data_IF_529800412498
#
_entry.id   IF_529800412498
#
_cell.length_a   1.000
_cell.length_b   1.000
_cell.length_c   1.000
_cell.angle_alpha   90.00
_cell.angle_beta   90.00
_cell.angle_gamma   90.00
#
_symmetry.space_group_name_H-M   'P 1'
#
loop_
_entity.id
_entity.type
_entity.pdbx_description
1 polymer ?
#
# COMPACT_ATOMS: atom_id res chain seq x y z
N UNK A 1 33.42 -20.93 -21.91
CA UNK A 1 32.03 -21.20 -21.10
C UNK A 1 31.27 -22.19 -21.63
N UNK A 2 31.32 -22.82 -20.18
CA UNK A 2 30.18 -24.07 -20.48
C UNK A 2 28.62 -23.48 -20.37
N UNK A 3 28.19 -24.26 -20.76
CA UNK A 3 26.62 -24.28 -20.30
C UNK A 3 26.04 -23.64 -18.86
N UNK A 4 27.15 -24.95 -18.15
CA UNK A 4 26.67 -24.27 -17.07
C UNK A 4 26.83 -23.27 -15.97
N UNK A 5 28.08 -22.83 -16.65
CA UNK A 5 28.21 -21.18 -16.30
C UNK A 5 27.42 -20.30 -16.73
N UNK A 6 27.22 -20.21 -17.93
CA UNK A 6 25.95 -19.33 -18.48
C UNK A 6 24.98 -19.21 -17.71
N UNK A 7 24.46 -20.36 -17.34
CA UNK A 7 22.98 -20.50 -16.24
C UNK A 7 23.31 -20.06 -15.24
N UNK A 8 24.44 -20.05 -14.25
CA UNK A 8 24.72 -19.50 -12.98
C UNK A 8 24.95 -18.04 -12.90
N UNK A 9 25.44 -17.38 -14.11
CA UNK A 9 25.42 -16.04 -14.66
C UNK A 9 24.38 -15.48 -14.90
N UNK A 10 23.49 -15.86 -15.39
CA UNK A 10 22.18 -15.60 -15.52
C UNK A 10 20.96 -15.98 -14.55
N UNK A 11 21.13 -17.00 -13.80
CA UNK A 11 20.11 -17.20 -12.22
C UNK A 11 20.87 -15.81 -11.33
N UNK A 12 22.09 -15.79 -11.34
CA UNK A 12 22.49 -14.16 -10.09
C UNK A 12 22.05 -13.28 -10.39
N UNK A 13 22.41 -13.01 -12.08
CA UNK A 13 21.99 -11.38 -12.47
C UNK A 13 20.34 -11.20 -12.30
N UNK A 14 19.21 -11.98 -12.88
CA UNK A 14 17.72 -12.24 -12.08
C UNK A 14 18.16 -12.26 -10.78
N UNK A 15 18.68 -12.89 -9.90
CA UNK A 15 18.29 -12.60 -8.71
C UNK A 15 18.79 -11.35 -7.91
N UNK A 16 20.16 -10.40 -8.46
CA UNK A 16 20.21 -9.13 -8.32
C UNK A 16 19.19 -8.15 -8.72
N UNK A 17 18.62 -8.54 -9.52
CA UNK A 17 17.80 -7.63 -10.15
C UNK A 17 16.54 -7.40 -9.54
N UNK A 18 16.01 -8.76 -9.41
CA UNK A 18 14.80 -8.86 -7.92
C UNK A 18 15.15 -8.53 -6.65
N UNK A 19 16.30 -8.14 -6.12
CA UNK A 19 17.00 -7.81 -5.08
C UNK A 19 16.39 -6.19 -4.76
N UNK A 20 17.60 -5.56 -5.81
CA UNK A 20 17.03 -4.22 -6.14
C UNK A 20 15.69 -3.90 -6.36
N UNK A 21 14.77 -4.80 -7.02
CA UNK A 21 13.51 -3.89 -7.10
C UNK A 21 12.91 -4.25 -5.59
N UNK A 22 12.90 -5.10 -5.03
CA UNK A 22 12.76 -5.30 -3.70
C UNK A 22 12.94 -4.16 -2.76
N UNK A 23 14.15 -3.75 -3.06
CA UNK A 23 14.59 -2.47 -1.94
C UNK A 23 13.98 -1.60 -2.24
N UNK A 24 13.90 -0.86 -3.65
CA UNK A 24 13.01 0.12 -4.16
C UNK A 24 11.95 0.17 -3.68
N UNK A 25 10.85 -1.13 -3.65
CA UNK A 25 9.49 -1.11 -3.53
C UNK A 25 9.39 -1.43 -1.96
N UNK A 26 10.36 -1.58 -1.39
CA UNK A 26 10.58 -1.41 0.31
C UNK A 26 10.53 -0.17 0.96
N UNK A 27 11.45 1.03 -0.03
CA UNK A 27 11.79 2.47 0.50
C UNK A 27 10.14 3.38 -0.09
N UNK A 28 10.38 2.99 -1.31
CA UNK A 28 8.70 3.90 -1.95
C UNK A 28 7.33 3.47 -0.95
N UNK A 29 7.16 1.56 -0.36
CA UNK A 29 6.46 1.64 0.62
C UNK A 29 6.36 2.58 2.01
N UNK A 30 8.17 2.48 2.25
CA UNK A 30 8.17 3.21 3.27
C UNK A 30 7.92 4.64 3.15
N UNK A 31 7.97 5.67 2.18
CA UNK A 31 8.09 6.62 2.15
C UNK A 31 6.55 6.95 1.86
N UNK A 32 5.45 5.83 1.11
CA UNK A 32 3.71 5.69 0.59
C UNK A 32 3.14 6.29 2.37
N UNK A 33 3.25 4.89 2.56
CA UNK A 33 2.56 3.83 3.45
C UNK A 33 3.05 4.17 4.90
N UNK A 34 4.51 4.75 5.00
CA UNK A 34 4.98 4.79 6.49
C UNK A 34 4.43 6.25 7.52
N UNK A 35 3.72 7.40 6.34
CA UNK A 35 2.73 8.27 6.58
C UNK A 35 1.12 7.52 7.43
N UNK A 36 0.98 6.28 6.64
CA UNK A 36 -0.74 5.95 6.71
C UNK A 36 -0.44 5.28 8.21
N UNK A 37 -0.82 5.66 9.46
CA UNK A 37 -0.60 5.12 10.93
C UNK A 37 -2.28 4.17 10.85
N UNK A 38 -2.24 3.29 10.05
CA UNK A 38 -3.42 2.50 9.76
C UNK A 38 -3.89 1.88 11.58
N UNK A 39 -2.55 2.04 12.52
CA UNK A 39 -2.79 1.74 14.01
C UNK A 39 -3.10 2.96 14.76
N UNK A 40 -3.67 3.68 14.92
CA UNK A 40 -4.07 4.75 15.24
C UNK A 40 -6.13 4.78 16.00
N UNK A 41 -6.28 4.28 16.63
CA UNK A 41 -7.37 4.42 17.23
C UNK A 41 -8.32 5.52 17.06
N UNK A 42 -9.36 5.22 15.91
CA UNK A 42 -10.55 6.68 15.57
C UNK A 42 -10.95 7.21 16.87
N UNK A 43 -10.07 8.68 17.30
CA UNK A 43 -10.24 9.24 18.76
C UNK A 43 -11.77 8.61 19.03
N UNK A 44 -12.12 8.84 20.39
CA UNK A 44 -13.42 8.06 20.99
C UNK A 44 -14.33 9.64 20.90
N UNK A 45 -15.37 8.67 20.15
CA UNK A 45 -16.49 9.66 19.51
C UNK A 45 -16.94 10.28 20.92
N UNK A 46 -17.60 11.00 21.24
CA UNK A 46 -18.11 11.60 22.64
C UNK A 46 -19.31 10.80 22.70
N UNK A 47 -19.55 9.95 24.10
CA UNK A 47 -20.79 9.18 24.07
C UNK A 47 -21.52 9.85 23.77
N UNK A 48 -23.14 9.54 22.43
CA UNK A 48 -23.92 10.03 22.00
C UNK A 48 -23.25 10.55 20.69
N UNK A 49 -22.87 10.00 19.91
CA UNK A 49 -22.11 10.17 18.54
C UNK A 49 -23.43 11.31 17.96
N UNK A 50 -22.56 12.14 17.05
CA UNK A 50 -23.66 13.30 16.46
C UNK A 50 -24.49 12.40 15.07
N UNK A 51 -25.39 12.79 15.38
CA UNK A 51 -26.59 12.37 14.40
C UNK A 51 -26.97 13.32 13.46
N UNK A 52 -26.18 13.15 11.87
CA UNK A 52 -26.37 14.40 11.06
C UNK A 52 -27.82 14.31 10.67
N UNK A 53 -28.64 15.30 10.71
CA UNK A 53 -29.47 15.65 9.73
C UNK A 53 -29.56 15.58 8.64
N UNK A 54 -29.60 14.81 7.76
CA UNK A 54 -29.39 14.75 6.30
C UNK A 54 -30.94 15.03 5.83
N UNK A 55 -31.16 17.03 5.18
CA UNK A 55 -32.19 16.90 4.37
C UNK A 55 -32.40 16.32 3.13
N UNK A 56 -32.51 15.01 3.34
CA UNK A 56 -32.73 14.25 1.88
C UNK A 56 -34.32 15.00 0.97
N UNK A 57 -33.77 15.90 0.36
CA UNK A 57 -35.13 16.16 -0.33
C UNK A 57 -35.00 15.35 -1.33
N UNK A 58 -36.00 14.62 -1.50
CA UNK A 58 -36.82 13.29 -2.46
C UNK A 58 -36.51 14.03 -4.08
N UNK A 59 -35.99 13.79 -4.72
CA UNK A 59 -35.87 14.45 -6.24
C UNK A 59 -37.34 13.59 -6.45
N UNK A 60 -37.82 14.99 -7.22
CA UNK A 60 -39.23 14.83 -7.51
C UNK A 60 -39.63 13.42 -8.51
N UNK A 61 -40.27 12.56 -7.85
CA UNK A 61 -41.06 11.76 -8.74
C UNK A 61 -42.35 12.20 -9.45
N UNK A 62 -41.38 12.45 -11.05
CA UNK A 62 -42.07 12.85 -11.84
C UNK A 62 -42.48 11.59 -12.63
#
# INVERSE_FOLDING_TARGET
>A
MTHAEEVIERAMAAVAQARRRREREQEWRRQTFGRIQVGMPLPPLKRGGVQLSLQLERPNAR
#
